data_IF_360718491186
#
_entry.id   IF_360718491186
#
_cell.length_a   1.000
_cell.length_b   1.000
_cell.length_c   1.000
_cell.angle_alpha   90.00
_cell.angle_beta   90.00
_cell.angle_gamma   90.00
#
_symmetry.space_group_name_H-M   'P 1'
#
loop_
_entity.id
_entity.type
_entity.pdbx_description
1 polymer ?
#
# COMPACT_ATOMS: atom_id res chain seq x y z
N UNK A 1 25.32 9.58 -26.78
CA UNK A 1 25.99 10.58 -25.70
C UNK A 1 24.47 10.23 -25.18
N UNK A 2 23.22 11.13 -25.60
CA UNK A 2 22.31 11.36 -25.10
C UNK A 2 21.28 10.41 -24.33
N UNK A 3 21.33 8.74 -24.72
CA UNK A 3 20.94 8.03 -23.74
C UNK A 3 21.83 7.83 -22.75
N UNK A 4 23.23 7.72 -22.36
CA UNK A 4 23.80 7.26 -21.49
C UNK A 4 23.50 8.61 -19.95
N UNK A 5 23.90 10.25 -20.66
CA UNK A 5 23.45 11.41 -19.59
C UNK A 5 21.70 10.85 -19.17
N UNK A 6 20.89 10.47 -19.71
CA UNK A 6 19.23 10.12 -19.20
C UNK A 6 19.93 9.13 -18.28
N UNK A 7 20.22 8.27 -18.49
CA UNK A 7 20.41 6.77 -17.15
C UNK A 7 21.10 7.34 -15.77
N UNK A 8 22.20 8.09 -16.37
CA UNK A 8 22.78 8.60 -15.48
C UNK A 8 21.89 9.68 -14.46
N UNK A 9 21.22 10.32 -14.85
CA UNK A 9 20.38 11.51 -14.17
C UNK A 9 19.24 10.66 -13.74
N UNK A 10 18.91 9.55 -14.28
CA UNK A 10 17.49 8.97 -13.36
C UNK A 10 17.90 8.30 -12.46
N UNK A 11 19.32 7.30 -12.19
CA UNK A 11 20.06 6.98 -11.39
C UNK A 11 20.32 7.61 -10.41
N UNK A 12 20.80 8.95 -10.50
CA UNK A 12 20.95 10.04 -9.57
C UNK A 12 19.50 10.19 -8.83
N UNK A 13 18.64 10.86 -9.42
CA UNK A 13 17.43 10.81 -9.48
C UNK A 13 16.62 9.24 -7.98
N UNK A 14 16.78 8.40 -8.36
CA UNK A 14 16.46 7.12 -7.58
C UNK A 14 17.66 7.47 -5.97
N UNK A 15 18.68 7.31 -6.61
CA UNK A 15 19.59 7.24 -5.13
C UNK A 15 19.16 8.49 -4.08
N UNK A 16 18.62 9.97 -4.77
CA UNK A 16 18.32 10.47 -4.07
C UNK A 16 16.37 10.45 -3.20
N UNK A 17 16.03 9.73 -3.87
CA UNK A 17 15.11 9.39 -3.35
C UNK A 17 14.84 8.36 -2.49
N UNK A 18 15.96 7.22 -2.67
CA UNK A 18 16.52 6.37 -1.29
C UNK A 18 17.00 6.66 -0.08
N UNK A 19 17.70 7.99 -0.22
CA UNK A 19 18.47 8.45 0.51
C UNK A 19 17.56 9.41 1.62
N UNK A 20 16.53 9.94 0.88
CA UNK A 20 16.00 10.79 1.88
C UNK A 20 14.38 9.60 2.43
N UNK A 21 14.43 8.53 1.76
CA UNK A 21 13.43 7.30 2.33
C UNK A 21 14.08 7.21 3.64
N UNK A 22 15.22 6.27 3.22
CA UNK A 22 16.08 5.67 4.58
C UNK A 22 16.16 7.20 5.29
N UNK A 23 16.22 8.16 5.31
CA UNK A 23 16.38 8.89 6.30
C UNK A 23 15.25 9.36 7.15
N UNK A 24 14.58 9.48 6.53
CA UNK A 24 13.07 9.45 7.05
C UNK A 24 12.61 8.11 8.38
N UNK A 25 13.37 6.98 7.49
CA UNK A 25 12.84 5.92 8.25
C UNK A 25 13.43 5.61 9.69
N UNK A 26 14.66 6.10 9.64
CA UNK A 26 16.06 6.54 10.78
C UNK A 26 15.47 7.17 11.64
N UNK A 27 15.15 8.76 10.67
CA UNK A 27 14.57 9.33 12.28
C UNK A 27 13.46 8.89 13.05
N UNK A 28 12.34 8.67 12.48
CA UNK A 28 11.15 8.04 12.78
C UNK A 28 11.29 7.13 13.98
N UNK A 29 12.75 5.77 13.93
CA UNK A 29 13.24 4.97 14.86
C UNK A 29 13.86 5.96 15.78
N UNK A 30 14.25 6.94 15.44
CA UNK A 30 15.12 7.48 16.49
C UNK A 30 14.43 8.36 17.33
N UNK A 31 13.20 8.67 16.98
CA UNK A 31 12.39 9.89 17.75
C UNK A 31 11.24 9.71 18.16
N UNK A 32 10.67 8.09 18.11
CA UNK A 32 9.28 7.70 18.20
C UNK A 32 9.68 6.33 19.61
N UNK A 33 8.59 5.75 20.40
CA UNK A 33 9.31 5.04 21.27
C UNK A 33 8.48 3.75 20.75
N UNK A 34 7.31 3.98 20.01
CA UNK A 34 6.91 2.84 19.75
C UNK A 34 6.21 2.84 18.31
N UNK A 35 7.25 2.70 16.95
CA UNK A 35 7.06 2.78 15.89
C UNK A 35 6.37 1.68 15.03
N UNK A 36 5.55 1.17 13.95
CA UNK A 36 5.72 0.28 13.50
C UNK A 36 5.22 0.61 11.65
N UNK A 37 5.77 -0.71 11.10
CA UNK A 37 5.65 -0.66 9.86
C UNK A 37 4.02 -1.04 9.08
N UNK A 38 3.58 -0.47 8.48
CA UNK A 38 1.98 -1.56 7.89
C UNK A 38 3.13 -2.13 6.44
N UNK A 39 1.80 -3.15 6.74
CA UNK A 39 2.67 -4.13 5.52
C UNK A 39 1.48 -4.51 4.71
N UNK A 40 1.17 -4.11 3.56
CA UNK A 40 0.09 -4.41 3.01
C UNK A 40 0.35 -5.34 1.83
N UNK A 41 1.65 -5.89 1.67
CA UNK A 41 1.89 -6.70 0.41
C UNK A 41 1.77 -6.01 -0.48
N UNK A 42 1.83 -4.82 -0.75
CA UNK A 42 1.55 -4.19 -2.24
C UNK A 42 3.17 -3.68 -2.95
N UNK A 43 3.38 -3.56 -3.87
CA UNK A 43 4.53 -2.80 -4.64
C UNK A 43 5.20 -1.60 -3.36
N UNK A 44 4.32 -0.86 -3.41
CA UNK A 44 4.62 0.28 -2.62
C UNK A 44 5.49 -0.11 -0.57
N UNK A 45 4.31 -0.98 -0.34
CA UNK A 45 5.14 -1.41 0.66
C UNK A 45 6.30 -2.70 0.66
N UNK A 46 6.52 -2.97 -0.72
CA UNK A 46 7.75 -3.88 -0.87
C UNK A 46 8.76 -3.19 -0.71
N UNK A 47 8.63 -1.99 -1.26
CA UNK A 47 9.43 -1.32 -2.01
C UNK A 47 10.30 -0.44 -0.39
N UNK A 48 9.18 0.12 0.44
CA UNK A 48 9.40 0.99 1.80
C UNK A 48 10.13 -0.77 2.82
N UNK A 49 9.96 -1.68 2.92
CA UNK A 49 10.34 -2.75 3.93
C UNK A 49 11.88 -3.08 2.83
N UNK A 50 12.44 -3.03 1.58
CA UNK A 50 13.51 -3.30 1.68
C UNK A 50 14.33 -1.76 1.89
N UNK A 51 14.24 -0.81 1.60
CA UNK A 51 14.36 0.54 2.29
C UNK A 51 14.79 0.23 3.58
N UNK A 52 13.66 -0.05 4.63
CA UNK A 52 13.92 -0.11 5.72
C UNK A 52 15.15 -1.32 6.37
N UNK A 53 15.03 -2.34 5.47
CA UNK A 53 16.24 -2.93 5.57
C UNK A 53 17.43 -2.25 5.21
N UNK A 54 17.64 -1.77 4.37
CA UNK A 54 19.01 -1.22 3.83
C UNK A 54 19.33 -0.30 4.66
N UNK A 55 18.37 0.91 5.66
CA UNK A 55 18.38 1.55 6.62
C UNK A 55 18.63 0.82 7.75
N UNK A 56 18.76 0.21 8.27
CA UNK A 56 19.62 -0.59 9.63
C UNK A 56 20.45 -1.66 9.31
N UNK A 57 20.93 -2.22 8.30
CA UNK A 57 21.50 -3.15 7.59
C UNK A 57 23.07 -3.27 8.41
N UNK A 58 23.80 -4.17 9.01
CA UNK A 58 23.32 -5.51 9.43
C UNK A 58 22.68 -6.09 10.43
N UNK A 59 21.78 -4.54 10.98
CA UNK A 59 21.07 -5.08 12.18
C UNK A 59 19.76 -5.39 11.72
N UNK A 60 18.59 -6.01 13.01
CA UNK A 60 17.28 -6.51 12.60
C UNK A 60 16.66 -4.99 12.39
N UNK A 61 14.91 -4.94 11.91
CA UNK A 61 14.39 -3.97 12.00
C UNK A 61 14.22 -3.45 13.32
N UNK A 62 14.40 -2.38 13.60
CA UNK A 62 14.19 -1.88 15.45
C UNK A 62 12.36 -1.69 15.28
N UNK A 63 11.57 -2.21 14.96
CA UNK A 63 9.95 -2.28 14.58
C UNK A 63 9.88 -2.70 13.97
N UNK A 64 8.00 -3.62 14.64
CA UNK A 64 7.37 -4.61 13.68
C UNK A 64 6.82 -4.18 12.45
N UNK A 65 6.24 -5.02 11.85
CA UNK A 65 5.17 -5.32 10.68
C UNK A 65 4.15 -5.60 10.53
N UNK A 66 2.87 -4.54 10.69
CA UNK A 66 1.67 -4.21 11.08
C UNK A 66 1.08 -4.97 9.45
N UNK A 67 0.60 -5.90 9.33
CA UNK A 67 -0.43 -6.64 8.55
C UNK A 67 -2.07 -6.60 8.91
N UNK A 68 -2.95 -5.48 8.35
CA UNK A 68 -4.63 -5.60 8.79
C UNK A 68 -5.35 -6.73 7.60
N UNK A 69 -5.43 -7.79 8.45
CA UNK A 69 -6.35 -8.86 7.51
C UNK A 69 -7.30 -8.31 7.60
N UNK A 70 -8.10 -8.84 6.19
CA UNK A 70 -9.15 -8.17 5.99
C UNK A 70 -10.23 -9.18 5.55
N UNK A 71 -9.66 -10.68 5.71
CA UNK A 71 -10.43 -11.99 5.06
C UNK A 71 -10.39 -11.94 3.89
N UNK A 72 -10.17 -11.25 3.19
CA UNK A 72 -10.74 -11.12 1.62
C UNK A 72 -9.34 -10.97 0.90
N UNK A 73 -7.63 -11.47 1.39
CA UNK A 73 -6.57 -10.95 0.61
C UNK A 73 -6.94 -12.14 -0.32
N UNK A 74 -6.09 -11.85 -1.73
CA UNK A 74 -5.14 -13.49 -2.85
C UNK A 74 -4.74 -14.34 -1.68
N UNK A 75 -4.70 -15.29 -2.03
CA UNK A 75 -3.95 -16.57 -1.79
C UNK A 75 -2.75 -16.20 -1.79
N UNK A 76 -2.18 -15.69 -3.10
CA UNK A 76 -1.04 -15.48 -3.47
C UNK A 76 0.27 -14.71 -2.44
N UNK A 77 -0.93 -13.56 -1.79
CA UNK A 77 -0.50 -12.14 -0.96
C UNK A 77 -0.02 -12.84 0.08
N UNK A 78 -1.24 -13.85 0.73
CA UNK A 78 -0.86 -14.60 2.39
C UNK A 78 0.39 -15.26 2.18
N UNK A 79 0.76 -16.20 1.31
CA UNK A 79 1.67 -16.97 0.67
C UNK A 79 2.93 -16.28 0.44
N UNK A 80 2.93 -15.13 -0.01
CA UNK A 80 3.77 -13.96 -0.41
C UNK A 80 4.77 -13.31 1.20
N UNK A 81 3.37 -12.97 1.73
CA UNK A 81 3.90 -12.12 3.20
C UNK A 81 4.43 -13.20 4.05
N UNK A 82 3.95 -14.80 4.07
CA UNK A 82 4.73 -15.60 5.43
C UNK A 82 6.05 -15.91 4.91
N UNK A 83 5.74 -15.89 3.64
CA UNK A 83 7.71 -16.18 3.32
C UNK A 83 8.56 -14.80 2.87
N UNK A 84 8.40 -14.30 2.89
CA UNK A 84 8.63 -12.77 3.28
C UNK A 84 8.93 -12.44 5.07
N UNK A 85 8.51 -12.79 5.81
CA UNK A 85 8.70 -12.71 6.79
C UNK A 85 9.50 -13.53 7.91
N UNK A 86 9.33 -14.88 6.92
CA UNK A 86 10.16 -16.06 7.33
C UNK A 86 11.62 -16.04 7.19
N UNK A 87 11.54 -14.93 5.26
CA UNK A 87 13.43 -15.24 4.61
C UNK A 87 14.09 -14.02 5.66
N UNK A 88 13.51 -13.40 5.88
CA UNK A 88 13.68 -11.92 6.58
C UNK A 88 14.14 -11.41 8.13
N UNK A 89 12.96 -12.60 8.44
CA UNK A 89 13.32 -12.59 9.93
C UNK A 89 12.79 -11.60 10.54
N UNK A 90 12.05 -10.75 10.37
CA UNK A 90 11.46 -9.18 11.02
C UNK A 90 10.03 -9.87 11.59
N UNK A 91 9.59 -9.62 13.05
CA UNK A 91 8.76 -9.36 13.55
C UNK A 91 7.60 -9.11 12.81
N UNK A 92 6.28 -9.92 12.37
CA UNK A 92 4.72 -9.74 11.78
C UNK A 92 3.86 -9.73 12.61
N UNK A 93 3.39 -8.49 12.75
CA UNK A 93 1.93 -8.49 13.39
C UNK A 93 1.16 -8.81 12.48
N UNK A 94 0.16 -9.78 12.80
CA UNK A 94 -1.49 -9.95 11.91
C UNK A 94 -2.44 -9.65 12.65
N UNK A 95 -3.38 -8.86 12.20
CA UNK A 95 -4.28 -8.01 12.80
C UNK A 95 -5.53 -8.14 12.33
N UNK A 96 -6.96 -8.63 12.61
CA UNK A 96 -8.02 -8.90 12.22
C UNK A 96 -9.43 -8.50 13.07
N UNK A 97 -10.04 -7.55 12.68
CA UNK A 97 -11.30 -7.10 13.64
C UNK A 97 -11.93 -8.07 13.45
N UNK A 98 -11.65 -9.07 14.61
CA UNK A 98 -12.64 -10.08 15.51
C UNK A 98 -14.59 -9.77 15.36
N UNK A 99 -14.88 -9.01 15.46
CA UNK A 99 -15.95 -8.42 15.90
C UNK A 99 -16.65 -8.43 14.38
N UNK A 100 -15.90 -7.86 13.46
CA UNK A 100 -16.31 -8.14 11.82
C UNK A 100 -16.66 -8.84 10.91
N UNK A 101 -15.54 -10.16 11.64
CA UNK A 101 -15.38 -11.43 11.34
C UNK A 101 -16.97 -12.30 11.86
N UNK A 102 -17.02 -12.24 13.19
CA UNK A 102 -18.08 -12.78 13.64
C UNK A 102 -19.38 -12.13 12.92
N UNK A 103 -19.13 -10.96 12.92
CA UNK A 103 -20.78 -10.45 12.22
C UNK A 103 -20.57 -10.82 10.75
N UNK A 104 -20.36 -11.88 10.03
CA UNK A 104 -19.58 -12.21 8.67
C UNK A 104 -19.50 -10.91 7.18
N UNK A 105 -19.08 -9.59 8.28
CA UNK A 105 -18.75 -8.24 7.11
C UNK A 105 -17.85 -8.85 5.86
N UNK A 106 -18.66 -8.80 4.75
CA UNK A 106 -17.91 -9.08 3.55
C UNK A 106 -18.32 -8.44 2.77
N UNK A 107 -17.58 -8.32 1.51
CA UNK A 107 -17.97 -7.00 0.03
C UNK A 107 -18.79 -7.36 -0.13
N UNK A 108 -19.75 -8.34 -0.54
CA UNK A 108 -20.71 -8.70 -1.29
C UNK A 108 -21.98 -8.48 -0.82
N UNK A 109 -22.60 -8.61 0.52
CA UNK A 109 -23.44 -8.52 1.10
C UNK A 109 -23.35 -7.24 1.67
N UNK A 110 -22.38 -6.06 1.72
CA UNK A 110 -21.99 -4.99 2.63
C UNK A 110 -21.65 -4.02 1.95
N UNK A 111 -21.34 -4.10 0.73
CA UNK A 111 -20.52 -3.26 -0.85
C UNK A 111 -19.55 -3.53 0.15
N UNK A 112 -18.29 -2.54 -0.94
CA UNK A 112 -16.76 -2.25 -0.87
C UNK A 112 -16.52 -0.93 0.07
N UNK A 113 -17.54 -0.24 0.36
CA UNK A 113 -16.91 0.97 1.81
C UNK A 113 -17.90 0.68 3.19
N UNK A 114 -18.90 -0.21 3.15
CA UNK A 114 -19.10 -0.53 4.99
C UNK A 114 -17.84 -1.45 5.19
N UNK A 115 -17.67 -2.44 4.29
CA UNK A 115 -16.66 -3.22 4.39
C UNK A 115 -15.15 -2.90 4.35
N UNK A 116 -14.77 -1.98 3.74
CA UNK A 116 -13.54 -1.28 3.93
C UNK A 116 -13.27 -0.62 5.70
N UNK A 117 -14.38 0.26 5.52
CA UNK A 117 -14.51 0.97 6.77
C UNK A 117 -14.03 -0.24 8.08
N UNK A 118 -15.33 -1.39 8.04
CA UNK A 118 -15.25 -1.82 9.52
C UNK A 118 -13.88 -2.84 9.39
N UNK A 119 -13.75 -3.61 7.89
CA UNK A 119 -12.25 -4.35 7.90
C UNK A 119 -11.14 -4.50 7.98
N UNK A 120 -11.01 -2.77 7.27
CA UNK A 120 -9.41 -2.20 6.92
C UNK A 120 -9.03 -1.11 8.26
N UNK A 121 -10.59 0.04 8.19
CA UNK A 121 -10.60 1.22 8.73
C UNK A 121 -10.38 1.25 10.39
N UNK A 122 -11.43 0.44 11.04
CA UNK A 122 -11.51 0.23 12.20
C UNK A 122 -10.24 -0.91 12.86
N UNK A 123 -10.33 -1.91 11.65
CA UNK A 123 -9.35 -3.27 12.08
C UNK A 123 -7.79 -2.38 12.42
N UNK A 124 -7.74 -1.34 11.52
CA UNK A 124 -5.99 -0.51 11.79
C UNK A 124 -6.17 0.06 12.97
N UNK A 125 -7.65 0.94 13.34
CA UNK A 125 -7.58 1.41 14.60
C UNK A 125 -7.27 0.96 15.77
N UNK A 126 -8.36 -0.48 15.81
CA UNK A 126 -7.83 -1.42 17.14
C UNK A 126 -6.58 -2.20 17.16
N UNK A 127 -5.66 -1.96 16.04
CA UNK A 127 -4.46 -2.52 16.17
C UNK A 127 -3.49 -1.47 16.64
N UNK A 128 -3.68 0.01 16.14
CA UNK A 128 -2.56 0.90 16.66
C UNK A 128 -3.06 1.19 18.26
N UNK A 129 -4.34 1.55 18.66
CA UNK A 129 -4.63 1.27 20.30
C UNK A 129 -4.44 0.00 21.22
N UNK A 130 -4.36 -0.73 20.55
CA UNK A 130 -4.07 -2.55 21.66
C UNK A 130 -2.12 -2.25 21.32
N UNK A 131 -2.04 -2.05 20.64
CA UNK A 131 0.24 -1.98 21.28
C UNK A 131 0.46 -0.77 21.32
N UNK A 132 0.01 -0.05 21.17
CA UNK A 132 0.13 1.34 21.84
C UNK A 132 0.77 2.22 20.74
N UNK A 133 0.79 1.79 19.51
CA UNK A 133 1.61 2.34 18.23
C UNK A 133 1.83 4.03 18.06
N UNK A 134 2.49 4.79 18.47
CA UNK A 134 3.03 6.39 18.28
C UNK A 134 3.51 6.66 17.07
N UNK A 135 3.89 6.03 15.99
CA UNK A 135 4.39 6.03 14.65
C UNK A 135 3.28 4.79 13.60
N UNK A 136 3.04 5.44 12.53
CA UNK A 136 2.71 3.89 11.65
C UNK A 136 3.56 4.80 10.03
N UNK A 137 4.49 3.93 9.36
CA UNK A 137 5.12 3.57 8.11
C UNK A 137 3.75 3.83 7.01
N UNK A 138 3.70 4.78 5.94
CA UNK A 138 2.53 3.74 4.91
C UNK A 138 3.32 4.16 3.52
N UNK A 139 3.15 3.31 2.60
CA UNK A 139 3.47 3.36 1.29
C UNK A 139 2.89 4.46 0.54
N UNK A 140 2.00 5.51 1.31
CA UNK A 140 1.39 6.48 0.04
C UNK A 140 2.47 7.51 -0.33
N UNK A 141 1.88 7.52 -1.55
CA UNK A 141 2.71 8.77 -2.47
C UNK A 141 1.71 9.92 -2.91
N UNK A 142 2.24 10.70 -3.08
CA UNK A 142 1.34 12.15 -3.55
C UNK A 142 1.12 11.85 -4.61
N UNK A 143 1.87 10.84 -5.54
CA UNK A 143 1.09 11.04 -7.13
C UNK A 143 0.12 9.98 -7.60
N UNK A 144 -0.68 9.57 -6.29
CA UNK A 144 -1.13 8.33 -5.97
C UNK A 144 -2.96 9.10 -6.60
N UNK A 145 -2.92 10.23 -5.99
CA UNK A 145 -4.30 10.73 -6.33
C UNK A 145 -3.85 12.51 -5.20
N UNK A 146 -5.06 13.08 -5.80
CA UNK A 146 -4.73 14.66 -4.80
C UNK A 146 -5.32 14.66 -3.90
N UNK A 147 -6.06 14.00 -2.90
CA UNK A 147 -6.07 14.08 -1.23
C UNK A 147 -4.73 13.64 -0.48
N UNK A 148 -4.15 12.77 -1.52
CA UNK A 148 -2.89 12.27 -1.18
C UNK A 148 -1.42 13.53 -1.39
N UNK A 149 -1.80 14.40 -2.48
CA UNK A 149 -0.63 15.60 -2.64
C UNK A 149 -0.86 16.46 -1.86
N UNK A 150 -1.83 16.21 -0.67
CA UNK A 150 -2.22 17.60 0.71
C UNK A 150 -1.74 16.94 1.97
N UNK A 151 -1.05 15.62 2.08
CA UNK A 151 -0.68 14.85 3.21
C UNK A 151 0.66 15.40 3.10
N UNK A 152 1.16 15.47 4.29
CA UNK A 152 2.28 15.68 4.38
C UNK A 152 3.22 14.30 5.19
N UNK A 153 4.81 14.63 4.92
CA UNK A 153 5.68 13.26 5.16
C UNK A 153 5.18 12.41 6.26
N UNK A 154 5.24 14.15 7.53
CA UNK A 154 4.84 13.26 8.59
C UNK A 154 3.05 13.99 8.94
N UNK A 155 2.44 13.38 8.99
CA UNK A 155 1.23 13.15 9.04
C UNK A 155 0.24 13.26 10.20
N UNK A 156 -0.10 14.27 10.89
CA UNK A 156 -0.49 14.05 12.33
C UNK A 156 -1.90 13.40 12.05
N UNK A 157 -2.31 12.85 13.46
CA UNK A 157 -3.53 12.22 13.71
C UNK A 157 -3.90 12.65 15.37
N UNK A 158 -5.03 13.29 15.35
CA UNK A 158 -5.84 13.27 16.58
C UNK A 158 -6.15 11.86 17.56
N UNK A 159 -6.30 12.38 19.19
CA UNK A 159 -5.99 10.36 19.82
C UNK A 159 -7.73 9.84 19.35
N UNK A 160 -8.45 9.88 18.12
CA UNK A 160 -9.42 9.35 17.38
C UNK A 160 -8.89 8.92 15.98
N UNK A 161 -7.39 9.20 15.89
CA UNK A 161 -6.85 8.39 14.22
C UNK A 161 -7.23 9.55 13.69
N UNK A 162 -7.98 10.39 13.62
CA UNK A 162 -8.78 11.54 12.16
C UNK A 162 -7.35 12.37 11.37
N UNK A 163 -7.17 12.96 10.73
CA UNK A 163 -6.56 13.71 10.00
C UNK A 163 -7.10 15.22 9.63
N UNK A 164 -6.47 16.31 10.32
CA UNK A 164 -7.02 17.18 10.01
C UNK A 164 -5.98 18.13 9.25
N UNK A 165 -6.13 18.56 8.07
CA UNK A 165 -5.19 19.25 7.22
C UNK A 165 -4.82 20.59 7.86
N UNK A 166 -5.71 21.60 8.40
CA UNK A 166 -5.20 22.12 8.95
C UNK A 166 -4.26 22.34 10.40
N UNK A 167 -3.79 21.39 11.09
CA UNK A 167 -3.29 21.06 12.36
C UNK A 167 -2.06 20.08 11.96
N UNK A 168 -1.49 20.17 10.32
CA UNK A 168 -0.41 19.28 9.98
C UNK A 168 0.85 20.60 10.65
N UNK A 169 2.18 19.92 10.58
CA UNK A 169 3.34 21.32 10.79
C UNK A 169 3.97 21.42 9.34
N UNK A 170 4.38 22.09 9.53
CA UNK A 170 5.52 22.97 7.45
C UNK A 170 6.45 21.95 7.86
N UNK A 171 6.89 21.32 7.03
CA UNK A 171 8.29 20.40 6.53
C UNK A 171 9.44 21.61 5.83
N UNK A 172 9.79 22.49 6.03
CA UNK A 172 10.55 23.31 5.69
C UNK A 172 12.21 23.00 5.07
N UNK A 173 12.47 22.26 4.27
CA UNK A 173 14.26 22.05 3.72
C UNK A 173 14.23 20.52 4.50
N UNK A 174 13.32 20.11 4.65
CA UNK A 174 12.74 18.72 5.05
C UNK A 174 13.16 18.63 6.34
N UNK A 175 12.89 19.13 7.10
CA UNK A 175 12.99 19.04 8.46
C UNK A 175 11.65 18.73 9.05
N UNK A 176 11.66 17.42 9.85
CA UNK A 176 10.37 16.85 10.44
C UNK A 176 10.39 17.33 11.86
N UNK A 177 8.98 17.57 12.40
CA UNK A 177 9.55 17.78 13.73
C UNK A 177 7.71 16.21 14.34
N UNK A 178 8.47 15.74 14.89
CA UNK A 178 7.71 14.25 15.42
C UNK A 178 7.09 14.64 16.63
N UNK A 179 7.22 15.09 17.41
CA UNK A 179 6.53 15.76 18.88
C UNK A 179 4.94 15.47 18.08
N UNK A 180 4.60 14.86 19.20
CA UNK A 180 3.19 14.09 19.44
C UNK A 180 2.56 14.26 20.76
N UNK A 181 1.45 14.88 20.74
CA UNK A 181 0.88 15.00 22.34
C UNK A 181 0.23 13.64 22.57
N UNK A 182 -0.34 13.34 24.28
CA UNK A 182 -0.53 11.98 24.69
C UNK A 182 -1.88 11.68 23.92
N UNK A 183 -1.78 11.10 23.32
CA UNK A 183 -2.78 10.13 22.41
C UNK A 183 -3.03 10.57 20.85
N UNK A 184 -2.02 11.65 20.45
CA UNK A 184 -2.00 11.63 19.32
C UNK A 184 -1.01 10.95 18.77
N UNK A 185 -1.24 10.24 17.55
CA UNK A 185 0.07 9.79 16.53
C UNK A 185 0.63 10.10 15.00
N UNK A 186 1.37 9.86 14.46
CA UNK A 186 1.40 10.07 13.01
C UNK A 186 1.42 8.82 11.94
N UNK A 187 0.94 9.18 10.91
CA UNK A 187 1.30 8.31 9.93
C UNK A 187 2.74 9.27 8.73
N UNK A 188 3.40 8.34 8.71
CA UNK A 188 4.79 8.79 8.02
C UNK A 188 4.63 7.95 6.50
N UNK A 189 4.86 9.18 5.91
CA UNK A 189 5.32 8.22 4.51
C UNK A 189 6.31 8.27 3.50
N UNK A 190 7.55 8.02 4.22
CA UNK A 190 8.96 7.91 3.58
C UNK A 190 8.69 8.03 1.56
N UNK A 191 7.87 7.11 0.81
CA UNK A 191 7.79 7.53 -0.58
C UNK A 191 6.79 8.68 -0.74
N UNK A 192 6.61 9.84 0.31
CA UNK A 192 5.65 9.94 -0.75
C UNK A 192 6.08 11.04 -1.72
N UNK A 193 7.29 11.26 -1.79
CA UNK A 193 7.92 12.28 -3.11
C UNK A 193 8.26 10.98 -4.62
N UNK A 194 8.28 9.80 -4.54
CA UNK A 194 8.19 8.92 -5.67
C UNK A 194 6.96 8.56 -6.12
N UNK A 195 7.42 8.44 -7.85
CA UNK A 195 5.71 8.39 -8.73
C UNK A 195 6.04 6.84 -8.82
N UNK A 196 4.86 6.25 -9.63
CA UNK A 196 4.53 4.93 -9.82
C UNK A 196 6.04 4.46 -10.53
N UNK A 197 6.17 4.73 -11.64
CA UNK A 197 7.54 5.05 -12.48
C UNK A 197 8.84 4.45 -11.67
N UNK A 198 8.86 5.77 -10.11
CA UNK A 198 10.19 5.26 -9.78
C UNK A 198 9.99 3.89 -9.11
N UNK A 199 9.07 3.53 -8.43
CA UNK A 199 8.76 2.51 -7.55
C UNK A 199 9.03 1.22 -8.59
N UNK A 200 8.31 1.11 -9.63
CA UNK A 200 8.94 0.25 -10.70
C UNK A 200 10.18 0.22 -11.28
N UNK A 201 10.96 1.36 -10.95
CA UNK A 201 12.65 1.18 -11.58
C UNK A 201 13.03 0.84 -10.43
N UNK A 202 12.99 1.46 -9.24
CA UNK A 202 13.74 0.67 -8.23
C UNK A 202 13.18 -0.84 -7.88
N UNK A 203 12.03 -1.40 -8.16
CA UNK A 203 11.79 -2.83 -7.88
C UNK A 203 13.01 -3.21 -8.90
N UNK A 204 12.54 -3.20 -10.23
CA UNK A 204 13.94 -3.63 -11.28
C UNK A 204 15.35 -3.13 -10.74
N UNK A 205 15.47 -2.25 -10.12
CA UNK A 205 16.87 -2.07 -9.94
C UNK A 205 17.93 -2.62 -8.94
N UNK A 206 16.89 -2.57 -8.00
CA UNK A 206 16.95 -3.53 -6.68
C UNK A 206 16.77 -5.28 -6.66
N UNK A 207 15.96 -5.71 -7.57
CA UNK A 207 15.78 -6.56 -7.65
C UNK A 207 14.75 -7.20 -6.72
N UNK A 208 13.90 -5.87 -5.68
CA UNK A 208 12.90 -6.19 -5.55
C UNK A 208 12.16 -7.72 -5.37
N UNK A 209 12.19 -8.46 -4.65
CA UNK A 209 10.68 -9.69 -4.77
C UNK A 209 9.15 -9.18 -4.74
N UNK A 210 8.49 -9.24 -5.63
CA UNK A 210 6.65 -8.97 -5.53
C UNK A 210 6.20 -10.42 -5.32
N UNK A 211 4.69 -10.02 -5.33
CA UNK A 211 3.72 -10.96 -5.20
C UNK A 211 3.27 -11.36 -7.04
N UNK A 212 3.60 -12.29 -7.29
CA UNK A 212 3.07 -12.81 -8.79
C UNK A 212 2.05 -12.53 -9.36
N UNK A 213 1.35 -11.98 -8.64
CA UNK A 213 -0.20 -10.86 -9.26
C UNK A 213 0.45 -9.73 -10.24
N UNK A 214 1.52 -9.30 -10.07
CA UNK A 214 2.00 -7.97 -11.03
C UNK A 214 2.55 -8.40 -11.75
N UNK A 215 2.86 -9.44 -12.54
CA UNK A 215 2.94 -10.05 -13.81
C UNK A 215 1.71 -10.61 -14.43
N UNK A 216 1.32 -10.42 -15.75
CA UNK A 216 0.69 -11.04 -16.59
C UNK A 216 0.57 -12.70 -16.54
N UNK A 217 -0.34 -13.12 -16.16
CA UNK A 217 -0.71 -14.94 -16.48
C UNK A 217 -2.14 -14.98 -16.59
N UNK A 218 -1.89 -15.94 -17.27
CA UNK A 218 -3.44 -16.57 -17.43
C UNK A 218 -4.27 -17.32 -16.07
N UNK A 219 -5.66 -15.53 -15.75
CA UNK A 219 -6.55 -16.14 -14.52
C UNK A 219 -7.85 -16.45 -15.07
N UNK A 220 -8.87 -17.07 -14.28
CA UNK A 220 -10.19 -17.41 -14.32
C UNK A 220 -10.68 -15.74 -14.21
N UNK A 221 -10.89 -14.97 -14.68
CA UNK A 221 -11.38 -13.64 -14.70
C UNK A 221 -13.34 -13.76 -14.70
N UNK A 222 -14.23 -13.04 -14.31
CA UNK A 222 -15.61 -12.32 -14.62
C UNK A 222 -15.28 -11.27 -15.00
N UNK A 223 -16.04 -10.36 -15.36
CA UNK A 223 -16.44 -9.39 -16.09
C UNK A 223 -18.06 -8.46 -15.52
N UNK A 224 -17.15 -7.73 -14.45
CA UNK A 224 -18.71 -7.06 -13.54
C UNK A 224 -18.50 -5.22 -14.12
N UNK A 225 -19.41 -5.03 -14.31
CA UNK A 225 -19.45 -2.84 -14.76
C UNK A 225 -17.92 -3.09 -15.16
N UNK A 226 -17.48 -3.61 -15.95
CA UNK A 226 -16.89 -3.20 -16.94
C UNK A 226 -15.17 -3.48 -16.22
N UNK A 227 -15.09 -4.20 -15.36
CA UNK A 227 -14.41 -4.74 -14.62
C UNK A 227 -13.62 -5.32 -14.56
N UNK A 228 -12.82 -6.28 -14.78
CA UNK A 228 -12.15 -7.85 -14.87
C UNK A 228 -11.81 -8.37 -13.07
N UNK A 229 -12.49 -9.07 -12.33
CA UNK A 229 -12.41 -9.40 -11.32
C UNK A 229 -11.51 -10.83 -11.50
N UNK A 230 -10.62 -11.36 -10.44
CA UNK A 230 -10.29 -13.06 -10.74
C UNK A 230 -10.78 -13.57 -9.76
N UNK A 231 -11.24 -14.74 -10.16
CA UNK A 231 -12.01 -15.85 -9.18
C UNK A 231 -10.95 -16.47 -8.52
N UNK A 232 -10.09 -15.90 -7.40
CA UNK A 232 -9.15 -16.39 -6.46
C UNK A 232 -9.20 -17.76 -6.21
N UNK A 233 -10.77 -17.61 -5.28
CA UNK A 233 -11.21 -19.54 -4.59
C UNK A 233 -12.72 -19.18 -4.83
N UNK A 234 -13.01 -20.62 -4.01
CA UNK A 234 -14.87 -20.74 -3.47
C UNK A 234 -15.78 -19.53 -2.88
N UNK A 235 -14.77 -18.73 -2.42
CA UNK A 235 -15.35 -17.59 -1.24
C UNK A 235 -16.31 -16.47 -2.61
N UNK A 236 -15.66 -16.63 -3.60
CA UNK A 236 -16.46 -15.59 -4.64
C UNK A 236 -17.31 -16.14 -5.04
N UNK A 237 -19.09 -15.56 -4.77
CA UNK A 237 -20.00 -15.98 -5.43
C UNK A 237 -20.51 -15.49 -7.04
N UNK A 238 -20.30 -16.67 -7.65
CA UNK A 238 -20.53 -16.20 -9.35
C UNK A 238 -22.45 -15.95 -8.93
N UNK A 239 -22.43 -15.01 -10.32
CA UNK A 239 -23.95 -15.22 -10.63
C UNK A 239 -24.43 -15.78 -11.31
N UNK A 240 -25.74 -15.92 -11.42
CA UNK A 240 -26.41 -17.33 -12.53
C UNK A 240 -25.84 -16.57 -13.76
N UNK A 241 -25.70 -17.88 -14.51
CA UNK A 241 -25.24 -17.57 -15.78
C UNK A 241 -23.50 -16.89 -16.02
N UNK A 242 -23.09 -16.60 -14.92
CA UNK A 242 -21.68 -16.41 -15.01
C UNK A 242 -20.96 -17.17 -15.14
N UNK A 243 -19.86 -17.38 -15.83
CA UNK A 243 -18.53 -19.00 -16.01
C UNK A 243 -17.25 -17.77 -16.04
N UNK A 244 -16.44 -18.22 -15.26
CA UNK A 244 -15.12 -17.48 -15.77
C UNK A 244 -14.62 -17.79 -16.60
N UNK A 245 -13.25 -17.14 -17.18
CA UNK A 245 -12.94 -16.85 -18.49
C UNK A 245 -11.48 -16.82 -18.43
N UNK A 246 -10.65 -17.74 -18.47
CA UNK A 246 -9.53 -17.70 -18.92
C UNK A 246 -8.83 -16.52 -19.63
N UNK A 247 -7.87 -15.66 -19.26
CA UNK A 247 -7.36 -14.36 -19.41
C UNK A 247 -6.27 -14.27 -18.95
N UNK A 248 -5.48 -13.18 -19.96
CA UNK A 248 -3.66 -12.95 -19.80
C UNK A 248 -4.56 -11.54 -18.88
N UNK A 249 -3.98 -11.39 -17.77
CA UNK A 249 -4.20 -10.49 -16.92
C UNK A 249 -2.91 -10.17 -15.46
N UNK A 250 -2.87 -9.01 -15.41
CA UNK A 250 -2.22 -8.58 -14.26
C UNK A 250 -3.07 -7.32 -13.62
N UNK A 251 -2.14 -7.36 -12.13
CA UNK A 251 -3.03 -6.41 -11.89
C UNK A 251 -1.71 -5.13 -11.25
N UNK A 252 -2.27 -3.72 -11.09
CA UNK A 252 -1.03 -2.80 -11.28
C UNK A 252 -1.20 -1.96 -9.77
N UNK A 253 -1.84 -2.30 -8.79
CA UNK A 253 -2.53 -2.56 -7.63
C UNK A 253 -3.21 -3.26 -6.80
N UNK A 254 -2.67 -3.85 -5.80
CA UNK A 254 -3.56 -5.33 -5.09
C UNK A 254 -4.04 -4.68 -3.64
N UNK A 255 -4.86 -5.04 -3.50
CA UNK A 255 -5.99 -5.18 -2.39
C UNK A 255 -6.88 -6.25 -1.76
N UNK A 256 -8.30 -5.84 -1.05
CA UNK A 256 -8.94 -6.98 -1.10
C UNK A 256 -9.63 -7.61 -2.93
N UNK A 257 -9.39 -8.89 -3.01
CA UNK A 257 -9.37 -9.70 -4.15
C UNK A 257 -10.93 -9.20 -5.32
N UNK A 258 -12.04 -9.60 -4.14
CA UNK A 258 -13.28 -9.38 -4.95
C UNK A 258 -13.67 -7.41 -5.38
N UNK A 259 -12.69 -6.35 -4.42
CA UNK A 259 -12.74 -5.14 -5.03
C UNK A 259 -11.52 -4.65 -5.89
N UNK A 260 -10.81 -5.23 -6.18
CA UNK A 260 -9.60 -4.74 -6.95
C UNK A 260 -9.93 -5.30 -8.95
N UNK A 261 -9.71 -5.10 -9.13
CA UNK A 261 -9.72 -5.06 -10.83
C UNK A 261 -8.49 -5.15 -11.44
N UNK A 262 -8.66 -6.14 -12.21
CA UNK A 262 -7.44 -6.88 -13.17
C UNK A 262 -7.26 -6.12 -14.60
N UNK A 263 -6.13 -6.18 -14.94
CA UNK A 263 -6.11 -5.50 -16.70
C UNK A 263 -5.08 -6.69 -17.28
N UNK A 264 -6.01 -6.92 -18.84
CA UNK A 264 -5.80 -7.34 -19.60
C UNK A 264 -4.04 -6.99 -20.12
N UNK A 265 -3.32 -7.68 -19.96
CA UNK A 265 -1.80 -7.54 -20.08
C UNK A 265 -1.07 -8.56 -20.65
N UNK A 266 -0.16 -8.79 -21.11
CA UNK A 266 1.26 -9.38 -21.21
C UNK A 266 2.01 -9.35 -21.16
N UNK A 267 2.15 -8.51 -20.50
CA UNK A 267 3.37 -8.16 -18.92
C UNK A 267 3.50 -8.69 -18.36
N UNK A 268 4.85 -9.95 -18.37
CA UNK A 268 5.21 -10.82 -17.51
C UNK A 268 6.51 -10.71 -17.07
N UNK A 269 7.05 -9.63 -17.72
CA UNK A 269 8.56 -9.20 -16.76
C UNK A 269 8.57 -7.88 -16.77
N UNK A 270 9.49 -7.33 -15.64
CA UNK A 270 9.79 -5.93 -14.85
C UNK A 270 9.64 -4.81 -16.04
N UNK A 271 10.60 -5.04 -16.94
CA UNK A 271 11.31 -3.91 -18.45
C UNK A 271 9.72 -3.98 -19.03
N UNK A 272 8.59 -4.67 -19.04
CA UNK A 272 7.58 -4.78 -20.22
C UNK A 272 6.53 -4.19 -18.97
N UNK A 273 6.33 -4.20 -17.97
CA UNK A 273 5.66 -3.44 -16.97
C UNK A 273 6.34 -2.11 -17.38
N UNK A 274 7.57 -1.93 -16.79
CA UNK A 274 7.58 0.04 -17.08
C UNK A 274 7.33 0.03 -18.66
N UNK A 275 7.67 -0.96 -19.55
CA UNK A 275 7.39 -0.52 -20.86
C UNK A 275 5.51 0.25 -20.62
N UNK A 276 4.98 -0.79 -20.72
CA UNK A 276 3.68 -0.52 -20.14
C UNK A 276 3.28 1.10 -19.54
N UNK A 277 4.12 1.34 -18.28
CA UNK A 277 3.55 2.54 -17.31
C UNK A 277 4.44 3.84 -18.24
N UNK A 278 5.00 3.85 -18.86
CA UNK A 278 5.51 4.92 -19.84
C UNK A 278 4.10 5.17 -20.69
N UNK A 279 3.54 4.19 -21.29
CA UNK A 279 2.32 4.53 -22.18
C UNK A 279 0.99 4.52 -21.54
N UNK A 280 1.12 4.30 -20.53
CA UNK A 280 0.14 4.61 -19.45
C UNK A 280 -0.85 6.23 -19.82
N UNK A 281 -1.98 6.07 -19.87
CA UNK A 281 -2.45 7.91 -19.20
C UNK A 281 -3.50 7.33 -17.83
N UNK A 282 -2.97 6.69 -17.83
CA UNK A 282 -4.51 6.87 -16.86
C UNK A 282 -3.61 6.54 -14.97
N UNK A 283 -4.44 6.82 -13.87
CA UNK A 283 -4.11 6.37 -12.95
C UNK A 283 -3.96 4.88 -12.38
N UNK A 284 -3.16 4.34 -11.55
CA UNK A 284 -2.80 2.84 -10.88
C UNK A 284 -4.24 2.66 -10.44
N UNK A 285 -4.70 3.63 -9.94
CA UNK A 285 -6.30 3.62 -8.75
C UNK A 285 -7.38 3.38 -9.90
N UNK A 286 -7.65 3.58 -10.81
CA UNK A 286 -8.36 3.34 -11.98
C UNK A 286 -9.15 2.46 -11.52
N UNK A 287 -8.69 0.85 -11.27
CA UNK A 287 -9.40 -0.28 -11.28
C UNK A 287 -9.94 -0.57 -9.86
N UNK A 288 -9.89 0.24 -8.87
CA UNK A 288 -10.58 0.13 -7.04
C UNK A 288 -11.41 0.61 -7.38
N UNK A 289 -12.62 -0.59 -6.80
CA UNK A 289 -13.70 0.06 -6.69
C UNK A 289 -14.54 0.90 -5.79
N UNK A 290 -13.48 1.13 -4.95
CA UNK A 290 -14.02 2.21 -3.90
C UNK A 290 -13.62 3.26 -4.09
N UNK A 291 -12.85 3.55 -5.15
CA UNK A 291 -12.69 5.16 -5.60
C UNK A 291 -13.39 5.90 -6.14
N UNK A 292 -14.51 4.71 -6.81
CA UNK A 292 -15.57 5.38 -7.73
C UNK A 292 -16.97 5.52 -6.77
N UNK A 293 -16.70 5.28 -5.28
CA UNK A 293 -18.25 5.43 -4.49
C UNK A 293 -18.79 6.48 -4.58
N UNK A 294 -17.74 8.12 -4.36
CA UNK A 294 -17.77 9.13 -4.60
C UNK A 294 -17.57 9.86 -4.78
N UNK A 295 -17.25 11.38 -5.35
CA UNK A 295 -16.55 12.18 -5.63
C UNK A 295 -15.62 12.69 -4.08
N UNK A 296 -14.35 13.11 -4.01
CA UNK A 296 -13.95 13.41 -2.54
C UNK A 296 -13.94 12.29 -1.89
N UNK A 297 -14.61 10.84 -1.70
CA UNK A 297 -14.24 9.95 -0.55
C UNK A 297 -13.02 9.51 -0.33
N UNK A 298 -11.75 10.01 -0.81
CA UNK A 298 -10.65 9.81 -0.11
C UNK A 298 -10.15 10.45 1.29
N UNK A 299 -10.88 11.56 0.37
CA UNK A 299 -10.51 12.80 1.88
C UNK A 299 -11.05 12.58 2.73
N UNK A 300 -12.43 12.52 2.63
CA UNK A 300 -13.48 12.14 3.93
C UNK A 300 -13.05 10.81 4.49
N UNK A 301 -12.78 9.75 4.13
CA UNK A 301 -12.49 8.85 4.90
C UNK A 301 -11.00 9.03 5.50
N UNK A 302 -10.00 9.69 5.20
CA UNK A 302 -8.81 9.87 5.99
C UNK A 302 -9.09 10.98 6.98
N UNK A 303 -10.25 11.95 7.12
CA UNK A 303 -11.12 12.58 8.27
C UNK A 303 -11.79 11.78 9.22
N UNK A 304 -12.04 10.47 8.35
CA UNK A 304 -12.55 9.49 9.61
C UNK A 304 -11.75 8.09 9.88
N UNK A 305 -10.34 8.38 9.73
CA UNK A 305 -8.89 7.65 10.09
C UNK A 305 -8.38 6.37 9.49
N UNK A 306 -8.99 6.80 8.01
CA UNK A 306 -8.58 5.75 6.97
C UNK A 306 -7.00 6.02 6.45
N UNK A 307 -6.28 5.30 5.96
CA UNK A 307 -4.72 5.16 5.88
C UNK A 307 -4.88 5.49 4.52
#
# INVERSE_FOLDING_TARGET
MLSMSLNEERLTHLKQLEAESIHIIREVAAEFENPVMLYSIGKDSAVMLHLALKAFYPAKLPFPLLHVDTGWKFKDMITFRDNMAKTHGFDLIVHQNKEGVEAGINPFDHGSSKYTDIMKTQGLKQALDKYGFDAAFGGARRDEEKSRAKERVYSFRDSKHRWDPKNQRPELWNLYNGKVNKGESIRVFPLSNWTELDIWQYIYLESIPLVPLYLAAERPVVERSGTLIMVDDERMPLKEGEVPQMKSVRFRTLGCYPLTGAVESTANTLPEIIQEMLLATSSERQGRMIDHDEAGSMEKKKQEGYF
#
